data_IF_471989656592
#
_entry.id   IF_471989656592
#
_cell.length_a   1.000
_cell.length_b   1.000
_cell.length_c   1.000
_cell.angle_alpha   90.00
_cell.angle_beta   90.00
_cell.angle_gamma   90.00
#
_symmetry.space_group_name_H-M   'P 1'
#
loop_
_entity.id
_entity.type
_entity.pdbx_description
1 polymer ?
#
# COMPACT_ATOMS: atom_id res chain seq x y z
N UNK A 1 -6.29 -11.90 -48.86
CA UNK A 1 -5.86 -13.35 -48.30
C UNK A 1 -5.12 -12.58 -47.62
N UNK A 2 -5.90 -13.30 -46.34
CA UNK A 2 -5.20 -12.76 -44.81
C UNK A 2 -4.17 -13.28 -44.66
N UNK A 3 -3.11 -12.88 -43.76
CA UNK A 3 -1.39 -13.06 -43.74
C UNK A 3 -1.74 -13.64 -42.21
N UNK A 4 -0.97 -15.27 -42.14
CA UNK A 4 -0.82 -15.63 -40.59
C UNK A 4 0.49 -15.77 -40.25
N UNK A 5 0.57 -15.71 -38.70
CA UNK A 5 2.01 -15.58 -38.25
C UNK A 5 2.00 -16.95 -37.18
N UNK A 6 3.00 -17.69 -37.14
CA UNK A 6 3.35 -18.76 -35.73
C UNK A 6 3.00 -17.88 -34.72
N UNK A 7 2.64 -18.13 -33.39
CA UNK A 7 2.77 -17.52 -32.04
C UNK A 7 4.36 -18.81 -31.65
N UNK A 8 5.13 -17.56 -31.07
CA UNK A 8 6.12 -18.32 -30.74
C UNK A 8 6.24 -19.15 -29.44
N UNK A 9 4.85 -19.13 -28.52
CA UNK A 9 4.84 -19.85 -27.44
C UNK A 9 3.98 -20.84 -27.40
N UNK A 10 3.31 -21.17 -28.67
CA UNK A 10 1.95 -22.63 -29.35
C UNK A 10 2.30 -22.70 -30.49
N UNK A 11 3.05 -21.92 -31.38
CA UNK A 11 3.19 -22.48 -33.02
C UNK A 11 1.74 -22.23 -33.46
N UNK A 12 1.05 -22.13 -32.91
CA UNK A 12 -0.36 -21.80 -33.21
C UNK A 12 -0.56 -20.50 -34.18
N UNK A 13 -1.11 -20.50 -35.39
CA UNK A 13 -1.08 -19.44 -36.47
C UNK A 13 -2.52 -18.54 -36.04
N UNK A 14 -1.66 -17.10 -35.72
CA UNK A 14 -2.61 -15.94 -35.26
C UNK A 14 -2.68 -14.75 -36.78
N UNK A 15 -3.86 -14.39 -36.14
CA UNK A 15 -3.79 -13.13 -37.54
C UNK A 15 -3.67 -12.00 -36.88
N UNK A 16 -3.04 -11.54 -37.67
CA UNK A 16 -2.54 -10.13 -36.67
C UNK A 16 -3.93 -9.15 -36.81
N UNK A 17 -3.98 -8.27 -35.76
CA UNK A 17 -5.19 -7.19 -35.56
C UNK A 17 -4.54 -6.05 -35.87
N UNK A 18 -5.46 -5.46 -36.52
CA UNK A 18 -5.10 -3.76 -37.40
C UNK A 18 -4.68 -2.93 -36.47
N UNK A 19 -3.80 -2.00 -36.68
CA UNK A 19 -3.12 -0.78 -36.02
C UNK A 19 -2.95 -1.25 -34.47
N UNK A 20 -2.50 -2.39 -34.17
CA UNK A 20 -1.93 -2.88 -32.91
C UNK A 20 -0.54 -3.36 -33.12
N UNK A 21 0.31 -3.12 -32.15
CA UNK A 21 2.14 -3.31 -32.10
C UNK A 21 2.04 -5.54 -31.80
N UNK A 22 0.89 -5.26 -30.60
CA UNK A 22 0.90 -6.36 -29.54
C UNK A 22 -0.61 -7.03 -29.72
N UNK A 23 -0.82 -8.31 -29.71
CA UNK A 23 -2.15 -8.66 -29.11
C UNK A 23 -1.85 -9.94 -28.59
N UNK A 24 -2.92 -10.75 -27.75
CA UNK A 24 -2.84 -12.31 -27.51
C UNK A 24 -3.04 -13.12 -28.16
N UNK A 25 -1.99 -14.07 -28.25
CA UNK A 25 -2.41 -15.36 -28.72
C UNK A 25 -3.98 -15.98 -28.42
N UNK A 26 -4.98 -16.28 -30.00
CA UNK A 26 -5.95 -16.70 -29.74
C UNK A 26 -6.37 -18.38 -29.12
N UNK A 27 -5.18 -18.63 -29.02
CA UNK A 27 -5.23 -20.47 -28.85
C UNK A 27 -4.63 -20.31 -27.22
N UNK A 28 -3.22 -19.49 -26.69
CA UNK A 28 -2.50 -19.95 -25.28
C UNK A 28 -2.22 -18.82 -24.73
N UNK A 29 -3.14 -17.39 -25.17
CA UNK A 29 -3.35 -16.66 -24.75
C UNK A 29 -1.69 -15.12 -24.08
N UNK A 30 -0.78 -15.99 -24.86
CA UNK A 30 0.48 -15.17 -24.75
C UNK A 30 0.69 -14.23 -25.92
N UNK A 31 1.05 -13.04 -24.88
CA UNK A 31 1.39 -11.84 -25.64
C UNK A 31 2.24 -11.80 -26.72
N UNK A 32 1.66 -11.63 -28.27
CA UNK A 32 2.61 -11.68 -28.83
C UNK A 32 2.99 -10.07 -30.21
N UNK A 33 4.14 -10.24 -30.28
CA UNK A 33 4.40 -8.88 -30.78
C UNK A 33 4.00 -9.40 -32.60
N UNK A 34 3.31 -8.49 -33.11
CA UNK A 34 2.69 -8.29 -34.28
C UNK A 34 4.36 -7.97 -35.15
N UNK A 35 4.91 -8.75 -35.85
CA UNK A 35 5.41 -8.46 -37.40
C UNK A 35 5.23 -7.24 -37.51
N UNK A 36 6.65 -6.22 -38.16
CA UNK A 36 6.23 -4.85 -38.96
C UNK A 36 5.62 -4.88 -40.49
N UNK A 37 5.87 -6.35 -40.69
CA UNK A 37 5.59 -6.40 -42.25
C UNK A 37 4.31 -6.74 -42.59
N UNK A 38 3.47 -7.27 -41.16
CA UNK A 38 2.07 -8.07 -41.07
C UNK A 38 0.97 -6.86 -40.47
N UNK A 39 1.98 -5.63 -39.69
CA UNK A 39 1.17 -4.66 -39.49
C UNK A 39 0.25 -3.39 -40.80
N UNK A 40 -1.10 -4.20 -40.64
CA UNK A 40 -1.88 -3.18 -41.14
C UNK A 40 -2.37 -2.33 -40.25
N UNK A 41 -1.81 -0.80 -41.35
CA UNK A 41 -2.27 0.37 -40.61
C UNK A 41 -3.75 0.54 -40.08
N UNK A 42 -4.38 0.95 -39.20
CA UNK A 42 -5.66 1.14 -39.29
C UNK A 42 -6.09 2.43 -39.89
N UNK A 43 -7.14 2.32 -40.45
CA UNK A 43 -8.15 3.10 -41.19
C UNK A 43 -8.28 4.12 -40.32
N UNK A 44 -7.59 5.38 -40.08
CA UNK A 44 -8.46 6.34 -38.84
C UNK A 44 -9.77 6.76 -38.92
N UNK A 45 -10.59 5.70 -38.07
CA UNK A 45 -11.54 6.14 -37.63
C UNK A 45 -11.70 6.92 -36.97
N UNK A 46 -12.76 8.59 -37.03
CA UNK A 46 -12.28 9.33 -36.73
C UNK A 46 -12.02 9.87 -35.07
N UNK A 47 -11.23 10.34 -34.94
CA UNK A 47 -11.15 10.42 -33.20
C UNK A 47 -12.15 10.45 -31.85
N UNK A 48 -12.43 9.91 -31.77
CA UNK A 48 -13.59 9.35 -30.67
C UNK A 48 -12.89 10.21 -29.44
N UNK A 49 -13.31 11.66 -29.01
CA UNK A 49 -12.99 12.73 -28.16
C UNK A 49 -13.46 12.11 -26.85
N UNK A 50 -12.62 11.70 -26.09
CA UNK A 50 -12.61 10.85 -24.87
C UNK A 50 -14.14 11.66 -24.19
N UNK A 51 -15.09 10.76 -23.93
CA UNK A 51 -16.18 10.65 -23.41
C UNK A 51 -15.69 11.22 -22.11
N UNK A 52 -16.03 12.48 -21.34
CA UNK A 52 -16.24 13.01 -19.96
C UNK A 52 -17.10 12.61 -19.93
N UNK A 53 -17.41 11.37 -19.13
CA UNK A 53 -17.42 10.42 -18.23
C UNK A 53 -18.51 11.55 -17.04
N UNK A 54 -19.35 12.37 -16.94
CA UNK A 54 -19.69 12.57 -15.80
C UNK A 54 -20.01 11.71 -14.69
N UNK A 55 -19.35 11.66 -13.68
CA UNK A 55 -19.78 11.07 -12.31
C UNK A 55 -20.85 11.06 -12.04
N UNK A 56 -21.60 9.42 -11.80
CA UNK A 56 -22.73 9.37 -11.35
C UNK A 56 -23.58 9.86 -10.20
N UNK A 57 -24.04 11.32 -9.79
CA UNK A 57 -24.20 12.13 -8.98
C UNK A 57 -25.59 10.78 -7.92
N UNK A 58 -24.62 10.90 -6.73
CA UNK A 58 -25.37 10.04 -5.41
C UNK A 58 -24.72 10.09 -4.56
N UNK A 59 -24.02 8.49 -4.54
CA UNK A 59 -23.07 7.78 -3.76
C UNK A 59 -21.82 8.61 -3.29
N UNK A 60 -20.58 9.11 -4.55
CA UNK A 60 -19.51 8.94 -3.74
C UNK A 60 -19.49 10.35 -2.81
N UNK A 61 -20.42 11.43 -3.57
CA UNK A 61 -20.58 12.66 -2.88
C UNK A 61 -20.82 12.72 -1.33
N UNK A 62 -22.13 11.70 -0.77
CA UNK A 62 -22.57 11.66 0.57
C UNK A 62 -21.76 10.37 1.17
N UNK A 63 -20.87 9.90 0.44
CA UNK A 63 -19.60 8.48 1.28
C UNK A 63 -19.13 9.73 1.87
N UNK A 64 -18.42 10.34 1.24
CA UNK A 64 -16.98 11.48 1.43
C UNK A 64 -17.57 12.76 1.87
N UNK A 65 -18.52 13.29 2.24
CA UNK A 65 -19.57 14.02 3.40
C UNK A 65 -19.65 13.10 4.75
N UNK A 66 -19.97 11.58 4.89
CA UNK A 66 -20.10 10.80 5.68
C UNK A 66 -19.04 10.99 6.63
N UNK A 67 -17.42 10.16 5.75
CA UNK A 67 -16.83 10.38 5.96
C UNK A 67 -16.10 11.36 6.96
N UNK A 68 -15.93 12.70 5.94
CA UNK A 68 -15.66 13.71 7.10
C UNK A 68 -15.83 14.39 7.93
N UNK A 69 -17.25 13.72 8.45
CA UNK A 69 -17.93 13.73 9.62
C UNK A 69 -17.65 13.37 10.78
N UNK A 70 -17.23 11.85 10.34
CA UNK A 70 -17.13 10.73 11.13
C UNK A 70 -15.81 10.98 11.58
N UNK A 71 -14.41 11.50 10.75
CA UNK A 71 -13.26 12.19 10.88
C UNK A 71 -13.21 12.61 12.18
N UNK A 72 -13.86 13.88 12.55
CA UNK A 72 -13.60 14.35 14.57
C UNK A 72 -13.99 13.21 14.91
N UNK A 73 -14.47 12.28 15.18
CA UNK A 73 -14.89 11.30 16.10
C UNK A 73 -14.29 10.59 16.23
N UNK A 74 -12.95 9.86 15.50
CA UNK A 74 -12.63 9.01 15.03
C UNK A 74 -10.94 9.44 15.46
N UNK A 75 -10.70 10.82 15.31
CA UNK A 75 -9.38 11.20 15.56
C UNK A 75 -9.87 11.63 17.49
N UNK A 76 -10.34 12.03 18.23
CA UNK A 76 -11.08 11.81 19.27
C UNK A 76 -10.91 10.60 19.79
N UNK A 77 -11.48 10.10 19.24
CA UNK A 77 -11.20 8.52 20.50
C UNK A 77 -9.72 7.95 20.34
N UNK A 78 -8.93 7.69 19.17
CA UNK A 78 -7.56 7.30 18.71
C UNK A 78 -6.75 8.73 19.54
N UNK A 79 -6.89 9.57 19.57
CA UNK A 79 -5.94 10.10 20.50
C UNK A 79 -6.39 9.70 22.05
N UNK A 80 -7.56 9.55 22.90
CA UNK A 80 -8.24 9.21 23.58
C UNK A 80 -7.14 7.56 24.14
N UNK A 81 -7.68 6.71 23.12
CA UNK A 81 -6.86 5.22 23.57
C UNK A 81 -5.34 5.86 23.76
N UNK A 82 -4.90 6.65 22.37
CA UNK A 82 -3.37 6.62 22.69
C UNK A 82 -2.77 7.26 24.23
N UNK A 83 -3.28 7.89 24.25
CA UNK A 83 -3.07 8.66 25.56
C UNK A 83 -3.10 7.84 27.01
N UNK A 84 -4.59 6.32 26.81
CA UNK A 84 -4.58 6.01 27.87
C UNK A 84 -3.41 4.49 27.62
N UNK A 85 -2.84 4.30 26.54
CA UNK A 85 -2.25 3.52 26.23
C UNK A 85 -0.57 3.87 26.47
N UNK A 86 -0.19 5.26 26.32
CA UNK A 86 0.88 6.05 27.12
C UNK A 86 0.78 6.05 28.25
N UNK A 87 -0.31 6.09 29.34
CA UNK A 87 -0.42 6.34 31.03
C UNK A 87 -0.20 4.80 31.41
N UNK A 88 -0.79 3.88 30.61
CA UNK A 88 -0.54 2.69 31.32
C UNK A 88 0.76 1.92 31.09
N UNK A 89 1.54 2.43 30.03
CA UNK A 89 2.98 2.01 29.60
C UNK A 89 4.00 2.90 30.85
N UNK A 90 3.99 4.17 30.79
CA UNK A 90 4.89 4.97 31.22
C UNK A 90 4.74 5.10 32.90
N UNK A 91 3.39 5.28 33.47
CA UNK A 91 3.25 4.93 35.21
C UNK A 91 3.86 4.08 35.72
N UNK A 92 3.65 2.73 34.80
CA UNK A 92 4.93 1.29 35.82
C UNK A 92 6.26 1.73 35.41
N UNK A 93 6.68 1.88 34.49
CA UNK A 93 8.14 2.07 33.79
C UNK A 93 8.89 3.21 34.66
N UNK A 94 8.14 4.83 35.02
CA UNK A 94 8.58 5.19 35.62
C UNK A 94 8.96 4.68 37.34
N UNK A 95 7.97 4.24 38.05
CA UNK A 95 7.88 3.68 39.24
C UNK A 95 9.33 2.70 39.27
N UNK A 96 9.18 1.92 38.95
CA UNK A 96 10.52 0.86 38.05
C UNK A 96 11.87 1.65 38.24
N UNK A 97 11.77 3.29 37.69
CA UNK A 97 13.34 3.43 37.11
C UNK A 97 13.43 4.10 39.11
N UNK A 98 12.27 4.58 39.31
CA UNK A 98 12.69 5.12 40.83
C UNK A 98 12.64 4.36 41.73
N UNK A 99 12.47 3.12 41.66
CA UNK A 99 12.69 1.83 42.59
C UNK A 99 13.95 1.24 42.59
N UNK A 100 14.28 1.32 41.22
CA UNK A 100 15.83 1.17 41.01
C UNK A 100 16.99 2.08 41.38
N UNK A 101 16.48 3.14 40.88
CA UNK A 101 17.71 4.31 41.03
C UNK A 101 17.60 4.89 42.76
N UNK A 102 17.12 4.04 43.34
CA UNK A 102 16.71 4.06 44.85
C UNK A 102 17.64 2.81 45.80
N UNK A 103 17.16 1.69 44.92
CA UNK A 103 18.05 0.45 45.33
C UNK A 103 19.91 0.55 45.30
N UNK A 104 20.33 1.28 44.05
CA UNK A 104 21.61 1.25 43.83
C UNK A 104 21.95 2.79 44.26
N UNK A 105 21.03 3.90 45.04
CA UNK A 105 21.59 4.68 45.85
C UNK A 105 21.73 4.01 46.86
N UNK A 106 21.06 3.45 47.35
CA UNK A 106 21.42 2.37 48.75
C UNK A 106 22.82 1.54 48.76
N UNK A 107 22.68 0.70 47.99
CA UNK A 107 24.02 -0.54 47.62
C UNK A 107 25.48 0.68 47.54
N UNK A 108 25.30 2.03 47.04
CA UNK A 108 26.51 2.68 46.83
C UNK A 108 26.75 2.96 48.16
N UNK A 109 25.85 3.88 48.89
CA UNK A 109 25.68 4.15 50.82
C UNK A 109 26.25 3.31 51.36
N UNK A 110 25.92 1.68 51.42
CA UNK A 110 26.26 0.86 52.14
C UNK A 110 27.44 0.55 52.07
N UNK A 111 27.73 0.35 50.68
CA UNK A 111 29.15 -0.43 50.69
C UNK A 111 30.51 0.60 51.36
N UNK A 112 30.72 1.75 51.39
CA UNK A 112 31.56 1.97 52.23
C UNK A 112 31.49 2.16 53.76
N UNK A 113 29.91 2.06 53.99
CA UNK A 113 30.14 1.37 55.39
C UNK A 113 30.71 -0.02 55.80
N UNK A 114 30.49 -0.89 54.90
CA UNK A 114 30.62 -2.42 54.91
C UNK A 114 32.06 -2.60 54.90
N UNK A 115 32.90 -1.44 54.34
CA UNK A 115 34.28 -1.45 53.81
C UNK A 115 35.23 -1.17 54.91
N UNK A 116 34.25 0.34 55.55
CA UNK A 116 35.05 0.19 57.01
C UNK A 116 34.66 -0.25 58.02
N UNK A 117 33.96 -1.64 58.35
CA UNK A 117 33.54 -2.11 59.26
C UNK A 117 34.80 -3.14 59.17
N UNK A 118 35.17 -4.01 57.41
CA UNK A 118 36.08 -4.79 57.32
C UNK A 118 37.61 -4.62 57.74
N UNK A 119 37.51 -3.23 57.61
CA UNK A 119 39.00 -2.30 58.22
C UNK A 119 39.19 -2.86 59.32
#
# INVERSE_FOLDING_TARGET
>A
MTQTFPCIACGAPNEPAAGRSRMACAYCGANLTIPESLRVKAKPTAAVKPLKVEPSPSFEDEAADILRKAQPVAVKAWNTYAYWTWIRRLLPTCLVITFISFLICIALGTLPFLFNWFR
#
